data_IF_968104865798
#
_entry.id   IF_968104865798
#
_cell.length_a   1.000
_cell.length_b   1.000
_cell.length_c   1.000
_cell.angle_alpha   90.00
_cell.angle_beta   90.00
_cell.angle_gamma   90.00
#
_symmetry.space_group_name_H-M   'P 1'
#
loop_
_entity.id
_entity.type
_entity.pdbx_description
1 polymer ?
#
# COMPACT_ATOMS: atom_id res chain seq x y z
N UNK A 1 -12.15 67.17 -18.09
CA UNK A 1 -13.00 66.12 -17.22
C UNK A 1 -12.77 64.57 -17.70
N UNK A 2 -11.49 63.88 -16.93
CA UNK A 2 -11.79 63.65 -15.45
C UNK A 2 -12.53 62.14 -15.47
N UNK A 3 -12.30 60.91 -15.95
CA UNK A 3 -13.11 59.91 -15.67
C UNK A 3 -12.19 58.84 -15.71
N UNK A 4 -11.75 58.46 -14.47
CA UNK A 4 -11.21 57.15 -14.01
C UNK A 4 -11.57 55.46 -14.36
N UNK A 5 -10.92 54.53 -14.26
CA UNK A 5 -10.81 53.62 -15.01
C UNK A 5 -11.43 52.37 -13.97
N UNK A 6 -11.19 50.66 -14.85
CA UNK A 6 -11.50 49.77 -14.01
C UNK A 6 -13.30 48.83 -13.53
N UNK A 7 -13.90 47.96 -14.19
CA UNK A 7 -14.17 47.07 -13.79
C UNK A 7 -14.30 45.48 -14.56
N UNK A 8 -13.24 44.82 -13.88
CA UNK A 8 -13.55 43.90 -13.10
C UNK A 8 -14.07 42.47 -13.95
N UNK A 9 -14.50 41.11 -14.23
CA UNK A 9 -13.53 40.95 -12.90
C UNK A 9 -13.46 39.06 -14.29
N UNK A 10 -12.45 38.10 -13.96
CA UNK A 10 -13.17 36.91 -13.18
C UNK A 10 -11.63 35.98 -13.15
N UNK A 11 -11.19 35.73 -11.89
CA UNK A 11 -10.23 35.14 -11.55
C UNK A 11 -10.50 33.39 -12.05
N UNK A 12 -9.69 32.82 -12.78
CA UNK A 12 -9.94 31.50 -13.00
C UNK A 12 -9.13 30.60 -11.94
N UNK A 13 -9.24 30.84 -10.43
CA UNK A 13 -9.29 30.09 -9.41
C UNK A 13 -9.42 28.97 -9.44
N UNK A 14 -8.62 28.03 -10.51
CA UNK A 14 -9.43 26.50 -10.41
C UNK A 14 -9.34 26.06 -8.77
N UNK A 15 -10.54 25.67 -8.26
CA UNK A 15 -10.73 25.27 -6.69
C UNK A 15 -9.95 23.78 -6.99
N UNK A 16 -8.75 23.80 -6.03
CA UNK A 16 -8.27 22.40 -5.85
C UNK A 16 -9.21 22.43 -4.68
N UNK A 17 -9.99 21.34 -5.22
CA UNK A 17 -11.18 20.63 -3.76
C UNK A 17 -10.10 19.87 -3.61
N UNK A 18 -10.43 19.92 -1.79
CA UNK A 18 -9.55 19.04 -0.86
C UNK A 18 -10.24 17.74 -1.60
N UNK A 19 -9.25 17.20 -1.76
CA UNK A 19 -9.19 15.68 -2.09
C UNK A 19 -9.34 14.99 -1.07
N UNK A 20 -10.30 14.23 -0.27
CA UNK A 20 -10.42 13.66 0.96
C UNK A 20 -8.92 13.06 1.17
N UNK A 21 -8.88 13.85 2.88
CA UNK A 21 -6.93 13.55 2.78
C UNK A 21 -6.99 11.91 2.82
N UNK A 22 -6.55 11.48 2.24
CA UNK A 22 -6.48 10.23 2.38
C UNK A 22 -5.67 9.30 3.48
N UNK A 23 -6.57 8.94 4.40
CA UNK A 23 -5.78 8.38 5.87
C UNK A 23 -4.34 8.07 5.43
N UNK A 24 -3.23 9.10 6.11
CA UNK A 24 -2.20 8.62 5.86
C UNK A 24 -1.38 7.57 5.65
N UNK A 25 -0.91 6.72 5.05
CA UNK A 25 -0.98 5.47 5.28
C UNK A 25 0.06 5.49 5.53
N UNK A 26 0.68 4.44 6.90
CA UNK A 26 1.79 4.00 7.47
C UNK A 26 2.71 3.00 6.74
N UNK A 27 3.76 2.88 6.95
CA UNK A 27 4.66 2.21 6.80
C UNK A 27 4.18 0.95 7.73
N UNK A 28 3.83 -0.46 7.28
CA UNK A 28 3.93 -1.27 8.39
C UNK A 28 5.40 -1.88 9.18
N UNK A 29 6.05 -1.78 8.51
CA UNK A 29 7.36 -1.91 9.05
C UNK A 29 7.98 -1.23 9.80
N UNK A 30 8.16 0.21 9.85
CA UNK A 30 8.81 1.08 11.10
C UNK A 30 7.87 2.43 11.36
N UNK A 31 6.42 2.16 10.75
CA UNK A 31 5.60 3.21 10.78
C UNK A 31 5.60 4.82 10.59
N UNK A 32 6.70 4.68 10.01
CA UNK A 32 6.69 6.18 9.24
C UNK A 32 5.78 6.25 7.98
N UNK A 33 5.62 7.83 8.10
CA UNK A 33 4.39 7.93 7.11
C UNK A 33 4.94 8.38 5.75
N UNK A 34 6.10 8.54 5.76
CA UNK A 34 7.18 9.20 4.40
C UNK A 34 6.71 8.23 3.53
N UNK A 35 5.35 7.52 2.78
CA UNK A 35 5.22 6.45 1.95
C UNK A 35 4.89 6.91 0.86
N UNK A 36 5.04 6.10 -0.33
CA UNK A 36 4.45 6.66 -1.88
C UNK A 36 3.68 5.58 -2.27
N UNK A 37 1.77 5.96 -2.09
CA UNK A 37 1.24 4.73 -3.24
C UNK A 37 1.44 4.77 -4.72
N UNK A 38 1.82 3.81 -5.16
CA UNK A 38 1.76 3.22 -6.45
C UNK A 38 0.08 2.50 -6.57
N UNK A 39 -1.14 3.39 -7.67
CA UNK A 39 -2.03 2.66 -7.26
C UNK A 39 -2.46 2.36 -8.63
N UNK A 40 -3.09 1.11 -9.10
CA UNK A 40 -3.66 0.63 -10.36
C UNK A 40 -4.57 1.73 -10.97
N UNK A 41 -4.68 1.64 -12.02
CA UNK A 41 -5.94 1.77 -12.74
C UNK A 41 -6.96 0.74 -12.30
N UNK A 42 -8.03 0.72 -12.15
CA UNK A 42 -9.09 -0.24 -11.89
C UNK A 42 -9.74 -0.23 -13.53
N UNK A 43 -9.59 0.68 -14.37
CA UNK A 43 -9.95 0.62 -16.03
C UNK A 43 -9.12 0.87 -16.88
N UNK A 44 -8.51 0.31 -18.08
CA UNK A 44 -8.08 0.51 -18.93
C UNK A 44 -6.33 -0.61 -18.65
N UNK A 45 -5.49 -0.85 -19.61
CA UNK A 45 -4.44 -0.99 -19.63
C UNK A 45 -3.62 -0.15 -18.69
N UNK A 46 -3.17 -0.47 -17.75
CA UNK A 46 -2.01 0.28 -16.28
C UNK A 46 -0.82 -0.07 -16.55
N UNK A 47 0.24 0.33 -16.68
CA UNK A 47 1.66 -0.38 -16.59
C UNK A 47 1.66 -1.18 -15.36
N UNK A 48 1.21 -0.48 -14.33
CA UNK A 48 1.17 -0.71 -12.95
C UNK A 48 0.65 -2.05 -12.50
N UNK A 49 0.71 -3.23 -12.72
CA UNK A 49 0.39 -4.32 -12.46
C UNK A 49 -0.60 -4.53 -11.12
N UNK A 50 0.35 -3.73 -9.93
CA UNK A 50 0.26 -4.40 -8.56
C UNK A 50 -0.39 -3.12 -7.76
N UNK A 51 -0.54 -2.61 -7.01
CA UNK A 51 -1.28 -1.53 -6.39
C UNK A 51 0.01 -1.72 -4.66
N UNK A 52 0.59 -0.66 -4.26
CA UNK A 52 1.87 -1.15 -3.46
C UNK A 52 2.16 0.46 -2.57
N UNK A 53 2.29 0.11 -1.81
CA UNK A 53 3.42 1.40 -0.40
C UNK A 53 4.66 0.78 -1.22
N UNK A 54 5.50 2.05 -1.20
CA UNK A 54 6.76 2.12 -1.27
C UNK A 54 7.37 3.37 -0.26
N UNK A 55 7.91 2.90 1.57
CA UNK A 55 8.32 3.49 2.45
C UNK A 55 9.80 3.68 1.48
N UNK A 56 9.60 6.08 1.55
CA UNK A 56 10.80 6.56 1.10
C UNK A 56 12.07 5.99 2.39
N UNK A 57 11.42 5.90 3.90
CA UNK A 57 12.60 5.89 4.97
C UNK A 57 13.20 4.60 4.78
N UNK A 58 12.69 3.24 5.26
CA UNK A 58 12.96 2.03 5.08
C UNK A 58 13.37 1.39 3.74
N UNK A 59 12.67 2.14 2.69
CA UNK A 59 13.06 1.59 1.70
C UNK A 59 12.44 -0.37 1.33
N UNK A 60 10.96 -0.43 2.22
CA UNK A 60 10.51 -1.15 2.05
C UNK A 60 9.29 -0.93 1.11
N UNK A 61 8.77 -1.98 0.75
CA UNK A 61 7.43 -1.67 -0.48
C UNK A 61 6.72 -3.33 1.07
N UNK A 62 5.21 -2.53 0.22
CA UNK A 62 4.00 -3.10 0.97
C UNK A 62 2.81 -3.07 0.04
N UNK A 63 3.08 -4.29 -0.50
CA UNK A 63 1.71 -4.74 -1.44
C UNK A 63 -0.01 -4.49 -0.77
N UNK A 64 -0.85 -3.37 -1.33
CA UNK A 64 -2.22 -4.22 -1.20
C UNK A 64 -2.69 -4.83 -2.19
N UNK A 65 -2.50 -5.04 -3.18
CA UNK A 65 -3.38 -5.77 -4.53
C UNK A 65 -2.36 -6.29 -5.32
N UNK A 66 -2.43 -7.70 -5.08
CA UNK A 66 -1.38 -8.32 -5.96
C UNK A 66 -2.01 -8.82 -7.52
N UNK A 67 -1.99 -8.28 -9.14
CA UNK A 67 -2.36 -9.08 -9.75
C UNK A 67 -1.88 -10.06 -9.84
N UNK A 68 -2.53 -11.51 -10.33
CA UNK A 68 -2.38 -12.66 -10.85
C UNK A 68 -2.90 -13.48 -11.68
N UNK A 69 -1.99 -14.30 -12.75
CA UNK A 69 -3.13 -15.00 -13.61
C UNK A 69 -3.47 -16.44 -13.12
N UNK A 70 -4.97 -16.89 -13.83
CA UNK A 70 -5.24 -18.35 -13.66
C UNK A 70 -4.47 -19.08 -13.17
N UNK A 71 -3.14 -19.44 -13.93
CA UNK A 71 -2.35 -20.14 -13.88
C UNK A 71 -1.29 -19.74 -12.63
N UNK A 72 -0.95 -19.16 -12.35
CA UNK A 72 -0.30 -18.96 -11.06
C UNK A 72 -1.33 -18.71 -9.70
N UNK A 73 -2.43 -18.24 -9.52
CA UNK A 73 -3.18 -19.20 -8.94
C UNK A 73 -3.44 -20.37 -8.40
N UNK A 74 -3.27 -21.33 -9.34
CA UNK A 74 -3.38 -22.82 -9.69
C UNK A 74 -2.30 -23.45 -8.72
N UNK A 75 -0.80 -22.91 -9.53
CA UNK A 75 0.06 -23.15 -8.63
C UNK A 75 0.64 -23.00 -7.29
N UNK A 76 0.53 -21.43 -6.91
CA UNK A 76 0.61 -20.78 -6.04
C UNK A 76 -0.73 -21.39 -4.78
N UNK A 77 -1.73 -21.72 -5.27
CA UNK A 77 -2.90 -22.64 -4.78
C UNK A 77 -3.68 -21.54 -3.75
N UNK A 78 -3.35 -20.17 -4.21
CA UNK A 78 -3.80 -18.85 -3.14
C UNK A 78 -5.34 -18.68 -3.56
N UNK A 79 -5.43 -18.37 -2.26
CA UNK A 79 -6.85 -18.64 -1.69
C UNK A 79 -7.43 -17.28 -0.48
N UNK A 80 -8.27 -17.10 0.00
CA UNK A 80 -8.45 -16.45 0.95
C UNK A 80 -8.08 -16.90 2.67
N UNK A 81 -7.55 -16.75 3.05
CA UNK A 81 -6.92 -16.76 4.79
C UNK A 81 -5.61 -17.44 4.06
N UNK A 82 -5.51 -17.82 3.03
CA UNK A 82 -4.18 -18.33 2.61
C UNK A 82 -2.75 -17.18 2.63
N UNK A 83 -1.29 -17.38 2.31
CA UNK A 83 -0.39 -16.37 2.31
C UNK A 83 -0.26 -16.43 0.91
N UNK A 84 0.69 -15.38 0.77
CA UNK A 84 1.16 -14.94 -0.70
C UNK A 84 2.44 -14.91 0.05
N UNK A 85 3.32 -15.59 -0.43
CA UNK A 85 4.98 -15.04 -0.70
C UNK A 85 5.64 -13.94 -1.54
N UNK A 86 6.24 -13.14 -1.62
CA UNK A 86 6.98 -12.65 -2.17
C UNK A 86 8.37 -13.02 -2.47
N UNK A 87 8.83 -13.61 -3.13
CA UNK A 87 10.16 -14.55 -3.39
C UNK A 87 11.42 -13.21 -3.71
N UNK A 88 10.97 -12.37 -3.74
CA UNK A 88 12.34 -11.08 -4.05
C UNK A 88 12.38 -10.77 -2.55
N UNK A 89 12.01 -10.37 -1.87
CA UNK A 89 11.26 -9.78 -0.82
C UNK A 89 11.21 -10.84 0.49
N UNK A 90 11.34 -11.95 0.35
CA UNK A 90 11.16 -13.02 1.02
C UNK A 90 9.94 -12.38 2.19
N UNK A 91 9.10 -12.15 1.44
CA UNK A 91 7.83 -11.41 2.33
C UNK A 91 6.48 -12.05 2.30
N UNK A 92 6.21 -12.47 3.64
CA UNK A 92 5.10 -12.80 3.85
C UNK A 92 3.50 -12.30 3.61
N UNK A 93 2.72 -12.53 3.08
CA UNK A 93 1.61 -11.91 3.36
C UNK A 93 0.23 -12.53 3.56
N UNK A 94 -0.72 -11.87 4.09
CA UNK A 94 -2.07 -12.53 4.43
C UNK A 94 -2.73 -12.34 3.08
N UNK A 95 -3.56 -13.60 2.66
CA UNK A 95 -4.80 -12.84 1.80
C UNK A 95 -6.10 -12.79 2.06
N UNK A 96 -6.46 -11.53 2.04
CA UNK A 96 -7.96 -11.39 2.71
C UNK A 96 -8.92 -11.50 1.82
N UNK A 97 -8.39 -11.28 0.42
CA UNK A 97 -9.58 -11.29 -0.56
C UNK A 97 -9.46 -11.90 -1.70
N UNK A 98 -9.61 -12.68 -2.73
CA UNK A 98 -9.44 -12.76 -3.86
C UNK A 98 -10.83 -12.69 -4.87
N UNK A 99 -10.76 -11.72 -5.46
CA UNK A 99 -11.73 -11.08 -6.62
C UNK A 99 -11.05 -10.82 -8.08
N UNK A 100 -12.19 -12.29 -8.42
CA UNK A 100 -11.61 -12.30 -9.98
C UNK A 100 -12.47 -11.19 -10.89
N UNK A 101 -10.95 -10.74 -11.86
CA UNK A 101 -11.36 -9.71 -12.74
C UNK A 101 -11.28 -9.64 -14.28
N UNK A 102 -10.77 -10.24 -14.78
CA UNK A 102 -11.53 -10.78 -16.05
C UNK A 102 -11.25 -12.84 -16.58
N UNK A 103 -10.87 -13.00 -17.63
CA UNK A 103 -10.93 -14.59 -18.13
C UNK A 103 -9.42 -15.12 -17.20
N UNK A 104 -8.28 -13.78 -17.26
CA UNK A 104 -7.24 -14.71 -16.87
C UNK A 104 -6.46 -13.24 -15.52
N UNK A 105 -6.68 -12.68 -15.32
CA UNK A 105 -6.59 -12.04 -14.45
C UNK A 105 -7.25 -12.03 -12.89
N UNK A 106 -6.96 -12.14 -11.97
CA UNK A 106 -7.15 -12.50 -10.50
C UNK A 106 -6.74 -11.14 -9.78
N UNK A 107 -7.03 -10.63 -8.81
CA UNK A 107 -6.77 -10.16 -7.68
C UNK A 107 -6.68 -10.39 -6.19
N UNK A 108 -5.61 -10.21 -5.53
CA UNK A 108 -5.41 -11.07 -4.24
C UNK A 108 -5.20 -9.58 -3.24
N UNK A 109 -6.23 -9.37 -2.69
CA UNK A 109 -6.05 -8.34 -1.26
C UNK A 109 -5.24 -8.67 -0.62
N UNK A 110 -4.20 -8.41 0.25
CA UNK A 110 -3.00 -8.59 0.46
C UNK A 110 -2.95 -7.68 2.00
N UNK A 111 -2.62 -8.06 3.25
CA UNK A 111 -2.18 -7.41 4.43
C UNK A 111 -0.22 -8.40 4.27
N UNK A 112 0.48 -7.69 4.77
CA UNK A 112 2.07 -8.02 5.26
C UNK A 112 1.81 -8.46 6.52
N UNK A 113 2.79 -9.81 6.92
CA UNK A 113 2.68 -10.23 7.85
C UNK A 113 3.31 -9.90 8.67
N UNK A 114 4.21 -8.58 8.85
CA UNK A 114 4.70 -7.97 10.04
C UNK A 114 5.11 -8.86 11.23
N UNK A 115 6.07 -9.87 11.57
CA UNK A 115 6.18 -10.16 12.94
C UNK A 115 6.91 -8.64 13.60
N UNK A 116 6.12 -8.02 15.04
CA UNK A 116 7.41 -7.12 15.58
C UNK A 116 8.48 -8.61 15.67
N UNK A 117 10.11 -7.20 15.90
CA UNK A 117 11.19 -8.15 16.40
C UNK A 117 10.85 -8.42 17.54
N UNK A 118 10.84 -9.44 17.61
CA UNK A 118 10.88 -10.66 18.99
C UNK A 118 11.79 -10.09 19.70
N UNK A 119 11.06 -9.08 21.02
CA UNK A 119 11.35 -9.37 22.45
C UNK A 119 12.12 -10.74 23.17
N UNK A 120 12.97 -11.20 22.71
CA UNK A 120 13.82 -11.91 23.61
C UNK A 120 15.10 -11.20 23.81
N UNK A 121 14.59 -11.01 24.50
CA UNK A 121 16.06 -10.34 25.56
C UNK A 121 15.64 -9.82 27.26
N UNK A 122 14.53 -9.68 27.25
CA UNK A 122 13.79 -9.25 28.84
C UNK A 122 14.79 -10.35 29.24
N UNK A 123 15.96 -10.58 29.82
CA UNK A 123 17.15 -10.75 30.54
C UNK A 123 16.25 -10.47 32.00
N UNK A 124 15.44 -11.55 32.59
CA UNK A 124 15.51 -11.59 34.26
C UNK A 124 16.74 -11.25 35.09
N UNK A 125 16.54 -10.34 35.91
CA UNK A 125 17.67 -10.08 36.22
C UNK A 125 17.72 -11.41 37.74
N UNK A 126 18.81 -11.97 37.48
CA UNK A 126 19.02 -13.15 38.42
C UNK A 126 19.60 -12.93 39.61
N UNK A 127 18.36 -12.56 40.23
CA UNK A 127 18.29 -12.44 41.98
C UNK A 127 19.59 -13.50 42.62
N UNK A 128 20.79 -12.21 42.60
CA UNK A 128 22.21 -12.73 43.07
C UNK A 128 21.63 -13.57 44.58
N UNK A 129 22.06 -14.17 44.99
CA UNK A 129 22.25 -15.61 46.21
C UNK A 129 23.59 -15.00 46.75
N UNK A 130 23.31 -13.98 47.88
CA UNK A 130 24.57 -13.68 48.69
C UNK A 130 24.25 -15.03 49.46
#
# INVERSE_FOLDING_TARGET
>A
MAGKPHESTREAATQQEARPERAARTCPWCGSENVKLAQRGFTGPTDERDQYISCQDCRRLTYEIVSRTAREMRLGQYRTGGSYRDSLRQTKYLIQRVLKVGTNEVLLYVKPIVRPPSAYGAESPRRGRY
#
